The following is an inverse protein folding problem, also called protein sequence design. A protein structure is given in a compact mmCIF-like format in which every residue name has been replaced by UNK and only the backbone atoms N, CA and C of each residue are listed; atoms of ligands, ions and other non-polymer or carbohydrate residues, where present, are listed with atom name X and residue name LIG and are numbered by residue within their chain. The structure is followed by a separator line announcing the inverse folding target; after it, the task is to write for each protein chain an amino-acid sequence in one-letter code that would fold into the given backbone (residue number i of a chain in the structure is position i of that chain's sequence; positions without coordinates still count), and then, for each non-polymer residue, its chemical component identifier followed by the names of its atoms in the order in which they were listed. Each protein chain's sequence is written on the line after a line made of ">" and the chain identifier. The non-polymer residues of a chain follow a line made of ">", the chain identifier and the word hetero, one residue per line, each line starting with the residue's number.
data_IF_122940647281
#
_entry.id   IF_122940647281
#
_cell.length_a   1.000
_cell.length_b   1.000
_cell.length_c   1.000
_cell.angle_alpha   90.00
_cell.angle_beta   90.00
_cell.angle_gamma   90.00
#
_symmetry.space_group_name_H-M   'P 1'
#
loop_
_entity.id
_entity.type
_entity.pdbx_description
1 polymer ?
#
# COMPACT_ATOMS: atom_id res chain seq x y z
N UNK A 1 -3.70 -3.37 24.71
CA UNK A 1 -3.32 -2.57 23.13
C UNK A 1 -1.71 -3.11 23.79
N UNK A 2 -0.72 -3.96 22.46
CA UNK A 2 0.61 -3.92 22.62
C UNK A 2 1.43 -2.82 22.96
N UNK A 3 1.55 -2.79 24.04
CA UNK A 3 2.59 -1.57 25.02
C UNK A 3 3.98 -1.28 24.35
N UNK A 4 4.41 -2.14 23.72
CA UNK A 4 5.65 -1.34 22.76
C UNK A 4 5.62 -2.78 21.27
N UNK A 5 4.96 -1.56 20.28
CA UNK A 5 5.60 -2.52 18.57
C UNK A 5 6.50 -1.56 18.54
N UNK A 6 7.82 -2.51 18.02
CA UNK A 6 8.89 -1.71 17.47
C UNK A 6 8.83 -0.91 15.89
N UNK A 7 9.79 -0.67 15.31
CA UNK A 7 9.53 0.09 14.11
C UNK A 7 8.61 -0.64 12.88
N UNK A 8 8.50 -0.11 12.22
CA UNK A 8 7.86 -0.65 10.89
C UNK A 8 9.49 -0.36 9.56
N UNK A 9 9.79 -1.80 9.20
CA UNK A 9 10.46 -1.90 7.91
C UNK A 9 9.99 -1.11 6.95
N UNK A 10 9.90 -0.40 6.07
CA UNK A 10 9.61 0.09 4.98
C UNK A 10 11.02 0.11 3.45
N UNK A 11 10.25 -0.73 2.95
CA UNK A 11 11.04 -1.08 1.75
C UNK A 11 10.88 -0.63 0.60
N UNK A 12 11.23 0.53 -0.36
CA UNK A 12 11.54 1.00 -1.59
C UNK A 12 11.11 2.54 -1.70
N UNK A 13 9.82 2.56 -3.06
CA UNK A 13 9.29 4.19 -3.33
C UNK A 13 10.74 5.24 -3.85
N UNK A 14 11.73 4.39 -4.11
CA UNK A 14 12.77 5.01 -4.84
C UNK A 14 13.59 5.26 -3.49
N UNK A 15 13.78 6.58 -3.20
CA UNK A 15 14.14 7.37 -1.85
C UNK A 15 13.19 8.61 -1.39
N UNK A 16 13.66 8.86 -0.42
CA UNK A 16 12.88 9.42 0.92
C UNK A 16 13.24 11.07 -0.02
N UNK A 17 14.08 11.37 -0.63
CA UNK A 17 14.01 12.77 -1.49
C UNK A 17 12.56 12.91 -2.37
N UNK A 18 12.43 11.19 -3.09
CA UNK A 18 11.26 11.37 -4.13
C UNK A 18 10.08 10.46 -3.37
N UNK A 19 9.46 9.80 -4.18
CA UNK A 19 8.32 8.97 -3.43
C UNK A 19 8.14 8.05 -2.03
N UNK A 20 9.17 7.96 -1.46
CA UNK A 20 9.35 7.17 -0.16
C UNK A 20 8.96 8.45 0.88
N UNK A 21 8.97 9.79 0.34
CA UNK A 21 8.78 10.98 1.13
C UNK A 21 7.33 11.14 1.83
N UNK A 22 6.31 10.59 0.82
CA UNK A 22 4.98 10.43 0.74
C UNK A 22 4.14 9.65 2.23
N UNK A 23 4.69 8.51 2.29
CA UNK A 23 4.71 7.35 3.23
C UNK A 23 5.07 7.50 5.04
N UNK A 24 6.59 8.04 4.16
CA UNK A 24 7.43 8.44 5.43
C UNK A 24 7.10 9.66 6.24
N UNK A 25 6.46 10.44 5.59
CA UNK A 25 6.34 12.12 5.98
C UNK A 25 4.64 11.44 6.85
N UNK A 26 3.79 10.99 6.26
CA UNK A 26 2.46 10.27 7.05
C UNK A 26 3.17 9.69 8.49
N UNK A 27 3.88 8.50 8.13
CA UNK A 27 4.35 7.76 9.16
C UNK A 27 4.88 8.70 10.09
N UNK A 28 5.67 9.77 10.64
CA UNK A 28 6.31 10.75 10.97
C UNK A 28 5.35 11.35 11.79
N UNK A 29 4.43 11.63 10.54
CA UNK A 29 3.09 13.03 11.08
C UNK A 29 2.53 12.22 12.40
N UNK A 30 2.08 10.98 12.23
CA UNK A 30 1.82 9.55 13.04
C UNK A 30 2.16 9.04 14.30
N UNK A 31 3.38 9.61 14.46
CA UNK A 31 4.56 9.25 15.55
C UNK A 31 4.74 7.13 14.93
N UNK A 32 4.53 6.88 13.90
CA UNK A 32 4.70 5.30 13.06
C UNK A 32 6.66 5.43 13.24
N UNK A 33 7.20 5.04 14.68
CA UNK A 33 9.00 4.66 13.94
C UNK A 33 9.11 3.43 12.98
N UNK A 34 9.96 4.04 11.83
CA UNK A 34 10.46 3.30 10.77
C UNK A 34 11.90 3.55 10.35
N UNK A 35 12.04 2.34 9.68
CA UNK A 35 13.35 3.04 8.52
C UNK A 35 13.46 2.14 7.25
N UNK A 36 13.91 3.55 6.54
CA UNK A 36 13.66 3.26 5.27
C UNK A 36 14.85 2.53 4.66
N UNK A 37 14.57 1.48 3.16
CA UNK A 37 15.80 1.20 2.59
C UNK A 37 15.38 1.26 1.03
N UNK A 38 15.79 2.34 0.39
CA UNK A 38 15.71 3.01 -1.18
C UNK A 38 15.45 1.44 -1.92
N UNK A 39 14.82 1.72 -3.11
CA UNK A 39 14.38 0.52 -4.34
C UNK A 39 15.97 0.24 -4.98
N UNK A 40 16.77 0.93 -4.73
CA UNK A 40 18.31 0.69 -5.25
C UNK A 40 19.14 -0.06 -4.72
N UNK A 41 18.74 -0.44 -3.56
CA UNK A 41 19.17 -1.45 -2.54
C UNK A 41 18.59 -2.42 -2.24
N UNK A 42 19.50 -3.61 -1.56
CA UNK A 42 20.01 -5.12 -1.56
C UNK A 42 19.20 -4.93 -0.07
N UNK A 43 18.53 -5.77 0.66
CA UNK A 43 17.97 -6.20 1.87
C UNK A 43 19.28 -7.05 2.36
N UNK A 44 19.61 -6.65 3.25
CA UNK A 44 20.77 -7.58 3.83
C UNK A 44 20.29 -8.15 5.43
N UNK A 45 20.72 -9.35 5.44
CA UNK A 45 20.09 -10.17 6.22
C UNK A 45 20.20 -9.51 8.10
N UNK A 46 21.01 -8.04 8.45
CA UNK A 46 20.59 -7.67 10.02
C UNK A 46 19.36 -7.52 10.05
N UNK A 47 18.93 -6.79 9.07
CA UNK A 47 17.22 -6.25 9.04
C UNK A 47 16.42 -7.79 10.49
N UNK A 48 16.70 -8.78 10.54
CA UNK A 48 15.97 -10.02 11.39
C UNK A 48 16.85 -9.96 12.37
N UNK A 49 17.32 -8.69 13.14
CA UNK A 49 18.30 -8.67 14.53
C UNK A 49 17.02 -7.78 15.15
N UNK A 50 16.20 -7.02 14.29
CA UNK A 50 14.94 -6.24 14.94
C UNK A 50 14.12 -6.48 15.21
N UNK A 51 13.25 -6.45 16.05
CA UNK A 51 11.76 -6.70 16.08
C UNK A 51 10.65 -5.34 15.49
N UNK A 52 10.28 -6.22 14.04
CA UNK A 52 9.88 -5.34 13.67
C UNK A 52 8.03 -5.19 13.98
N UNK A 53 6.89 -4.20 14.07
CA UNK A 53 5.88 -4.21 13.83
C UNK A 53 5.36 -4.37 12.68
N UNK A 54 5.57 -4.27 11.47
CA UNK A 54 5.33 -4.31 9.96
C UNK A 54 6.14 -4.34 8.84
N UNK A 55 6.69 -4.89 7.96
CA UNK A 55 7.03 -4.90 7.21
C UNK A 55 5.97 -4.60 6.16
N UNK A 56 6.56 -3.00 5.14
CA UNK A 56 5.89 -2.36 4.06
C UNK A 56 7.39 -2.36 2.59
N UNK A 57 6.38 -2.85 1.74
CA UNK A 57 6.91 -2.94 0.42
C UNK A 57 5.75 -2.05 -0.59
N UNK A 58 6.21 -1.65 -1.07
CA UNK A 58 6.26 -0.35 -1.65
C UNK A 58 7.47 -0.04 -2.94
N UNK A 59 6.81 -0.26 -4.26
CA UNK A 59 7.96 -0.35 -5.31
C UNK A 59 9.17 -0.90 -5.13
N UNK A 60 9.81 -2.31 -4.47
CA UNK A 60 10.88 -2.72 -4.27
C UNK A 60 10.27 -3.90 -4.63
N UNK A 61 11.72 -3.84 -6.04
CA UNK A 61 11.87 -4.99 -6.95
C UNK A 61 11.85 -6.25 -6.11
N UNK A 62 11.25 -7.94 -6.12
CA UNK A 62 11.71 -8.65 -5.36
C UNK A 62 13.12 -9.58 -5.90
N UNK A 63 13.72 -9.20 -6.84
CA UNK A 63 15.39 -9.32 -7.11
C UNK A 63 16.14 -9.12 -5.64
N UNK A 64 15.46 -8.10 -5.29
CA UNK A 64 16.75 -7.08 -4.18
C UNK A 64 16.60 -8.04 -2.82
N UNK A 65 15.97 -8.93 -2.45
CA UNK A 65 15.64 -9.83 -1.16
C UNK A 65 16.39 -11.25 -1.73
N UNK A 66 17.18 -11.65 -1.01
CA UNK A 66 17.36 -12.79 -1.32
C UNK A 66 16.47 -13.75 -1.03
N UNK A 67 16.50 -15.27 -1.80
CA UNK A 67 15.57 -15.99 -1.17
C UNK A 67 15.26 -16.75 -0.10
N UNK A 68 16.90 -16.68 1.04
CA UNK A 68 16.76 -17.54 2.16
C UNK A 68 16.52 -15.99 3.28
N UNK A 69 16.18 -14.94 2.90
CA UNK A 69 16.35 -14.09 3.63
C UNK A 69 14.51 -13.59 3.42
N UNK A 70 13.82 -13.76 2.17
CA UNK A 70 12.43 -13.95 1.86
C UNK A 70 11.52 -14.85 2.95
N UNK A 71 12.12 -16.17 3.19
CA UNK A 71 11.35 -16.90 3.97
C UNK A 71 11.86 -17.07 5.46
N UNK A 72 12.59 -15.80 6.08
CA UNK A 72 13.16 -15.75 6.86
C UNK A 72 12.14 -14.60 7.43
N UNK A 73 11.95 -13.81 6.64
CA UNK A 73 10.80 -12.70 6.96
C UNK A 73 9.16 -13.06 6.52
N UNK A 74 8.74 -14.03 5.68
CA UNK A 74 7.72 -14.85 5.61
C UNK A 74 7.32 -15.33 6.77
N UNK A 75 8.47 -16.12 7.68
CA UNK A 75 8.18 -17.20 8.84
C UNK A 75 7.84 -15.79 9.96
N UNK A 76 8.63 -14.51 9.88
CA UNK A 76 8.65 -13.81 11.05
C UNK A 76 6.66 -13.19 10.87
N UNK A 77 6.28 -13.21 9.79
CA UNK A 77 4.87 -12.66 9.70
C UNK A 77 3.87 -13.43 9.89
N UNK A 78 4.22 -14.95 9.65
CA UNK A 78 3.50 -16.07 10.16
C UNK A 78 3.59 -16.43 11.83
N UNK A 79 4.24 -15.88 12.36
CA UNK A 79 4.66 -15.35 13.53
C UNK A 79 3.84 -14.13 14.47
N UNK A 80 3.67 -13.50 13.81
CA UNK A 80 3.16 -12.08 14.13
C UNK A 80 3.19 -10.77 13.81
N UNK A 81 4.36 -10.76 12.73
CA UNK A 81 4.67 -9.41 12.05
C UNK A 81 4.00 -9.10 11.27
N UNK A 82 3.01 -7.72 10.70
CA UNK A 82 2.51 -7.22 9.95
C UNK A 82 3.12 -7.50 8.56
N UNK A 83 2.60 -7.80 7.17
CA UNK A 83 3.05 -7.49 6.04
C UNK A 83 2.19 -6.55 5.55
N UNK A 84 2.03 -5.48 4.64
CA UNK A 84 1.55 -4.88 3.72
C UNK A 84 2.30 -4.39 2.39
N UNK A 85 1.87 -4.85 1.88
CA UNK A 85 2.14 -4.87 -0.10
C UNK A 85 1.16 -3.25 -0.56
N UNK A 86 2.05 -1.87 -1.27
CA UNK A 86 1.43 -1.11 -1.55
C UNK A 86 1.66 -1.42 -3.21
N UNK A 87 0.57 -1.01 -4.06
CA UNK A 87 1.07 -1.09 -5.43
C UNK A 87 1.71 -0.13 -6.04
N UNK A 88 2.51 -0.25 -7.51
CA UNK A 88 3.37 0.34 -8.07
C UNK A 88 3.83 -0.56 -9.64
N UNK A 89 5.06 0.03 -9.75
CA UNK A 89 5.20 -0.71 -11.26
C UNK A 89 6.06 -2.24 -10.61
N UNK A 90 6.79 -1.67 -9.31
CA UNK A 90 7.94 -2.31 -8.79
C UNK A 90 7.38 -3.55 -8.22
N UNK A 91 5.74 -3.48 -7.66
CA UNK A 91 5.34 -4.32 -6.82
C UNK A 91 4.42 -5.20 -7.51
N UNK A 92 3.88 -6.77 -6.21
CA UNK A 92 2.93 -7.45 -6.84
C UNK A 92 3.71 -8.50 -8.36
N UNK A 93 3.11 -8.22 -9.51
CA UNK A 93 4.20 -9.07 -10.61
C UNK A 93 4.81 -7.54 -11.48
N UNK A 94 3.52 -6.57 -11.77
CA UNK A 94 4.59 -5.45 -12.43
C UNK A 94 5.82 -5.48 -13.26
N UNK A 95 6.38 -5.07 -13.80
CA UNK A 95 7.47 -4.90 -14.61
C UNK A 95 8.61 -4.35 -13.83
N UNK A 96 9.45 -5.19 -12.72
CA UNK A 96 10.29 -5.89 -12.28
C UNK A 96 9.93 -5.91 -10.70
N UNK A 97 8.60 -5.78 -10.46
CA UNK A 97 8.28 -6.83 -8.94
C UNK A 97 8.31 -8.02 -8.67
N UNK A 98 7.98 -9.10 -9.62
CA UNK A 98 8.16 -10.51 -9.64
C UNK A 98 7.94 -11.08 -8.04
N UNK A 99 7.28 -10.44 -7.16
CA UNK A 99 6.07 -10.95 -6.21
C UNK A 99 5.83 -12.58 -6.90
N UNK A 100 4.94 -12.82 -7.79
CA UNK A 100 4.48 -14.23 -7.98
C UNK A 100 5.28 -15.36 -7.98
N UNK A 101 5.11 -16.01 -6.82
CA UNK A 101 5.47 -17.84 -6.64
C UNK A 101 6.79 -17.29 -5.73
N UNK A 102 6.57 -16.25 -4.84
CA UNK A 102 7.76 -15.70 -4.02
C UNK A 102 6.99 -16.12 -2.71
N UNK A 103 8.11 -16.28 -1.79
CA UNK A 103 7.82 -16.79 -0.47
C UNK A 103 6.88 -15.58 0.33
N UNK A 104 7.10 -14.07 0.09
CA UNK A 104 6.53 -12.96 0.64
C UNK A 104 4.86 -12.95 -0.22
N UNK A 105 5.05 -13.18 -1.63
CA UNK A 105 4.13 -13.03 -2.47
C UNK A 105 2.68 -13.87 -2.03
N UNK A 106 3.06 -14.93 -1.88
CA UNK A 106 2.33 -15.95 -1.19
C UNK A 106 1.37 -15.66 0.15
N UNK A 107 1.99 -14.98 0.88
CA UNK A 107 1.37 -14.51 2.38
C UNK A 107 0.13 -13.28 1.94
N UNK A 108 0.10 -12.73 1.06
CA UNK A 108 -0.68 -11.80 0.45
C UNK A 108 -1.93 -12.41 0.26
N UNK A 109 -3.06 -12.11 0.93
CA UNK A 109 -4.59 -12.19 0.65
C UNK A 109 -5.27 -11.60 -1.17
N UNK A 110 -3.92 -12.06 -1.56
CA UNK A 110 -4.46 -11.94 -3.00
C UNK A 110 -3.61 -12.90 -4.07
N UNK A 111 -4.04 -12.78 -5.30
CA UNK A 111 -3.80 -13.69 -6.08
C UNK A 111 -2.76 -12.82 -7.18
N UNK A 112 -1.54 -12.80 -7.15
CA UNK A 112 -0.91 -11.86 -7.96
C UNK A 112 -1.02 -12.82 -9.68
N UNK A 113 -0.89 -12.03 -10.59
CA UNK A 113 -0.72 -12.41 -12.07
C UNK A 113 0.65 -13.03 -11.95
N UNK A 114 0.76 -13.73 -13.30
CA UNK A 114 2.59 -14.10 -13.37
C UNK A 114 2.51 -13.66 -15.06
N UNK A 115 1.80 -12.64 -15.53
CA UNK A 115 1.86 -12.00 -16.54
C UNK A 115 1.75 -10.12 -16.13
N UNK A 116 2.22 -8.99 -16.47
CA UNK A 116 2.01 -7.57 -16.36
C UNK A 116 1.10 -7.30 -15.80
N UNK A 117 0.56 -6.98 -14.55
CA UNK A 117 -0.51 -6.30 -13.89
C UNK A 117 -0.72 -5.05 -14.03
N UNK A 118 -0.06 -4.57 -13.84
CA UNK A 118 -0.13 -3.08 -14.28
C UNK A 118 -1.20 -2.53 -15.12
N UNK A 119 -2.15 -2.05 -14.43
CA UNK A 119 -3.64 -0.67 -15.00
C UNK A 119 -3.09 0.92 -15.13
N UNK A 120 -2.61 1.08 -16.05
CA UNK A 120 -2.49 2.53 -15.67
C UNK A 120 -3.75 3.42 -16.75
N UNK A 121 -4.30 4.31 -16.24
CA UNK A 121 -5.77 4.80 -16.36
C UNK A 121 -5.42 6.18 -16.77
N UNK A 122 -5.59 7.07 -18.07
CA UNK A 122 -5.77 8.67 -18.29
C UNK A 122 -7.12 9.03 -17.65
N UNK A 123 -8.20 8.17 -17.24
CA UNK A 123 -9.48 8.65 -16.73
C UNK A 123 -9.46 7.80 -14.94
N UNK A 124 -10.41 8.74 -14.60
CA UNK A 124 -9.93 8.50 -13.41
C UNK A 124 -10.64 7.09 -12.53
N UNK A 125 -10.00 5.95 -11.91
CA UNK A 125 -9.89 5.03 -11.11
C UNK A 125 -10.74 5.14 -10.22
N UNK A 126 -12.24 5.03 -9.66
CA UNK A 126 -13.11 5.23 -8.55
C UNK A 126 -13.44 4.38 -7.88
N UNK A 127 -13.38 4.74 -6.57
CA UNK A 127 -12.88 3.80 -5.35
C UNK A 127 -14.78 3.62 -4.80
N UNK A 128 -14.56 2.39 -4.32
CA UNK A 128 -16.28 1.66 -3.77
C UNK A 128 -15.96 0.65 -2.48
N UNK A 129 -16.90 1.29 -1.50
CA UNK A 129 -16.59 0.23 -0.45
C UNK A 129 -17.82 -0.82 -0.87
N UNK A 130 -16.89 -1.90 -0.52
CA UNK A 130 -17.29 -3.02 -0.66
C UNK A 130 -17.77 -4.11 0.93
N UNK A 131 -16.77 -3.50 1.85
CA UNK A 131 -16.80 -4.49 2.77
C UNK A 131 -16.82 -2.94 4.21
N UNK A 132 -17.33 -2.99 5.44
CA UNK A 132 -16.88 -1.87 6.65
C UNK A 132 -16.16 -2.53 7.02
N UNK A 133 -14.65 -1.58 7.23
CA UNK A 133 -13.65 -2.36 8.13
C UNK A 133 -12.70 -1.00 9.09
N UNK A 134 -12.45 -1.46 10.31
CA UNK A 134 -11.30 -0.47 10.88
C UNK A 134 -10.36 0.27 10.01
N UNK A 135 -9.86 -0.05 8.81
CA UNK A 135 -9.11 1.05 7.93
C UNK A 135 -9.52 2.11 7.43
N UNK A 136 -11.35 1.69 6.79
CA UNK A 136 -12.06 2.79 6.28
C UNK A 136 -12.76 3.16 7.16
N UNK A 137 -12.67 2.90 8.46
CA UNK A 137 -13.57 3.53 9.39
C UNK A 137 -13.28 5.39 9.88
N UNK A 138 -14.80 6.00 9.71
CA UNK A 138 -15.12 7.36 9.56
C UNK A 138 -14.49 8.34 8.39
N UNK A 139 -14.07 7.26 7.09
CA UNK A 139 -13.53 7.94 6.27
C UNK A 139 -14.43 8.07 5.27
N UNK A 140 -14.57 9.19 4.62
CA UNK A 140 -16.09 9.48 3.62
C UNK A 140 -16.32 9.22 2.84
N UNK A 141 -15.44 7.53 2.37
CA UNK A 141 -16.02 6.95 0.82
C UNK A 141 -17.40 7.20 0.67
N UNK A 142 -18.35 7.02 0.97
CA UNK A 142 -19.48 7.16 1.18
C UNK A 142 -20.11 8.31 -0.03
N UNK A 143 -19.46 9.33 0.62
CA UNK A 143 -19.58 10.83 0.00
C UNK A 143 -19.27 11.35 -0.41
N UNK A 144 -18.01 10.98 -0.49
CA UNK A 144 -15.94 12.00 -1.09
C UNK A 144 -15.00 10.79 -1.55
N UNK A 145 -15.46 9.94 -2.29
CA UNK A 145 -14.27 8.98 -2.26
C UNK A 145 -13.54 9.68 -4.04
N UNK A 146 -12.34 9.95 -3.74
CA UNK A 146 -11.39 10.11 -4.42
C UNK A 146 -11.09 9.08 -5.16
N UNK A 147 -10.26 9.64 -6.63
CA UNK A 147 -9.93 8.39 -7.51
C UNK A 147 -8.34 8.41 -7.53
N UNK A 148 -7.90 7.07 -7.98
CA UNK A 148 -6.32 6.90 -8.66
C UNK A 148 -6.26 6.91 -9.79
N UNK A 149 -5.15 6.59 -10.16
CA UNK A 149 -4.48 7.04 -11.76
C UNK A 149 -4.04 5.67 -12.60
N UNK A 150 -3.85 4.68 -11.56
CA UNK A 150 -3.61 3.26 -11.24
C UNK A 150 -3.51 2.48 -10.93
N UNK A 151 -3.37 0.81 -11.18
CA UNK A 151 -3.44 -0.13 -9.87
C UNK A 151 -2.49 -1.24 -10.40
N UNK A 152 -2.43 -2.09 -9.45
CA UNK A 152 -2.28 -3.54 -9.99
C UNK A 152 -3.55 -4.60 -9.68
N UNK A 153 -3.42 -5.07 -10.56
CA UNK A 153 -4.78 -5.84 -11.13
C UNK A 153 -4.67 -7.13 -10.42
N UNK A 154 -4.89 -7.89 -9.75
CA UNK A 154 -4.79 -9.05 -8.82
C UNK A 154 -6.39 -9.68 -8.38
N UNK A 155 -6.54 -10.49 -7.98
CA UNK A 155 -7.75 -11.18 -7.66
C UNK A 155 -7.75 -11.40 -6.02
N UNK A 156 -8.83 -11.16 -5.89
CA UNK A 156 -8.70 -11.91 -3.97
C UNK A 156 -8.21 -13.21 -3.83
N UNK A 157 -7.70 -13.94 -3.03
CA UNK A 157 -7.09 -15.29 -2.21
C UNK A 157 -8.66 -15.85 -1.85
N UNK A 158 -8.95 -16.72 -1.35
CA UNK A 158 -9.55 -17.60 -0.37
C UNK A 158 -9.34 -17.35 0.59
N UNK A 159 -10.78 -16.95 1.53
CA UNK A 159 -10.70 -16.29 2.64
C UNK A 159 -9.96 -15.12 2.70
N UNK A 160 -9.81 -14.12 2.05
CA UNK A 160 -9.40 -12.65 2.27
C UNK A 160 -10.53 -11.86 2.34
N UNK A 161 -10.76 -10.46 2.49
CA UNK A 161 -11.85 -9.48 3.02
C UNK A 161 -11.67 -8.24 2.05
N UNK A 162 -12.33 -8.29 0.59
CA UNK A 162 -12.33 -7.29 0.13
C UNK A 162 -12.91 -5.77 0.92
N UNK A 163 -12.19 -5.06 1.01
CA UNK A 163 -12.86 -3.46 1.53
C UNK A 163 -12.87 -2.46 0.62
N UNK A 164 -12.14 -2.37 -0.36
CA UNK A 164 -12.25 -1.62 -1.21
C UNK A 164 -11.91 -1.84 -2.68
N UNK A 165 -12.85 -1.67 -3.69
CA UNK A 165 -13.12 -1.88 -5.27
C UNK A 165 -12.58 -0.37 -6.46
N UNK A 166 -12.04 -0.79 -7.24
CA UNK A 166 -11.85 0.33 -8.36
C UNK A 166 -12.54 -0.04 -9.44
N UNK A 167 -12.99 0.94 -10.10
CA UNK A 167 -13.51 0.52 -11.39
C UNK A 167 -12.79 1.94 -12.20
N UNK A 168 -12.41 1.62 -13.29
CA UNK A 168 -11.83 2.68 -14.94
C UNK A 168 -13.23 3.15 -15.17
N UNK A 169 -13.43 4.48 -15.26
CA UNK A 169 -14.41 5.45 -15.96
C UNK A 169 -13.60 6.51 -16.89
N UNK A 170 -14.18 6.73 -18.43
CA UNK A 170 -13.97 7.48 -19.28
C UNK A 170 -14.57 8.83 -18.95
N UNK A 171 -14.46 9.74 -18.94
CA UNK A 171 -14.95 10.90 -19.11
C UNK A 171 -14.48 11.76 -20.40
N UNK A 172 -16.14 12.27 -20.74
CA UNK A 172 -16.44 13.08 -22.08
C UNK A 172 -16.85 13.83 -21.75
N UNK A 173 -17.21 14.61 -22.89
CA UNK A 173 -17.76 16.02 -23.18
C UNK A 173 -18.70 16.75 -24.66
N UNK A 174 -20.16 16.57 -24.23
CA UNK A 174 -20.50 16.98 -25.65
C UNK A 174 -21.66 17.96 -25.37
N UNK A 175 -21.42 19.27 -24.37
CA UNK A 175 -22.04 19.99 -23.86
C UNK A 175 -22.79 19.38 -22.53
N UNK A 176 -22.34 18.57 -22.22
CA UNK A 176 -22.50 18.34 -20.45
C UNK A 176 -21.24 17.29 -20.55
N UNK A 177 -20.88 17.01 -18.77
CA UNK A 177 -19.86 15.97 -18.21
C UNK A 177 -20.79 14.68 -18.46
N UNK A 178 -19.68 13.87 -18.95
CA UNK A 178 -20.55 12.46 -18.66
C UNK A 178 -19.24 11.35 -18.19
N UNK A 179 -19.28 10.57 -17.13
CA UNK A 179 -18.46 9.75 -16.86
C UNK A 179 -19.25 8.26 -17.49
N UNK A 180 -18.45 7.45 -18.09
CA UNK A 180 -18.77 5.97 -18.15
C UNK A 180 -17.81 4.73 -18.10
N UNK A 181 -18.51 3.88 -17.22
CA UNK A 181 -17.45 2.47 -16.69
C UNK A 181 -17.45 1.82 -18.19
N UNK A 182 -15.84 2.01 -17.87
CA UNK A 182 -14.71 1.08 -18.97
C UNK A 182 -14.67 -0.31 -18.42
N UNK A 183 -14.75 -0.84 -17.17
CA UNK A 183 -14.41 -2.58 -16.99
C UNK A 183 -15.77 -2.34 -15.59
N UNK A 184 -15.26 -3.94 -15.34
CA UNK A 184 -16.03 -4.07 -13.64
C UNK A 184 -15.57 -3.50 -12.59
N UNK A 185 -15.45 -3.52 -11.85
CA UNK A 185 -14.72 -3.52 -10.65
C UNK A 185 -13.86 -4.06 -10.09
N UNK A 186 -12.85 -3.66 -9.79
CA UNK A 186 -11.52 -4.71 -9.46
C UNK A 186 -11.31 -4.18 -8.26
N UNK A 187 -10.74 -5.67 -7.07
CA UNK A 187 -10.25 -5.75 -5.72
C UNK A 187 -9.28 -4.14 -5.62
N UNK A 188 -9.45 -3.12 -4.87
CA UNK A 188 -8.48 -2.23 -4.48
C UNK A 188 -7.55 -2.02 -3.17
N UNK A 189 -8.07 -2.58 -2.14
CA UNK A 189 -7.68 -2.84 -0.81
C UNK A 189 -8.52 -4.34 -0.10
N UNK A 190 -7.38 -5.20 -0.03
CA UNK A 190 -7.50 -6.64 0.31
C UNK A 190 -6.97 -6.93 1.71
N UNK A 191 -7.42 -7.48 2.73
CA UNK A 191 -7.07 -7.71 3.91
C UNK A 191 -7.08 -9.16 4.14
N UNK A 192 -6.35 -9.82 4.87
CA UNK A 192 -6.25 -11.21 5.38
C UNK A 192 -5.37 -11.59 6.76
N UNK A 193 -5.22 -12.85 6.78
CA UNK A 193 -4.10 -13.06 8.04
C UNK A 193 -3.40 -14.23 7.77
N UNK A 194 -2.52 -14.55 7.66
CA UNK A 194 -1.47 -15.56 7.50
C UNK A 194 -0.99 -16.25 8.85
N UNK A 195 -0.53 -17.21 9.98
CA UNK A 195 -0.34 -17.34 10.71
C UNK A 195 -0.86 -16.41 11.54
N UNK A 196 -0.17 -15.96 12.42
CA UNK A 196 -0.46 -14.72 13.13
C UNK A 196 -0.42 -13.18 13.16
N UNK A 197 -0.08 -13.33 11.87
CA UNK A 197 0.68 -11.91 10.97
C UNK A 197 -1.08 -11.46 10.28
N UNK A 198 -1.28 -9.98 10.90
CA UNK A 198 -2.06 -9.14 9.03
C UNK A 198 -1.57 -8.88 8.32
N UNK A 199 -1.70 -9.54 7.25
CA UNK A 199 -1.52 -9.28 5.60
C UNK A 199 -2.93 -7.67 5.02
N UNK A 200 -1.75 -7.27 4.36
CA UNK A 200 -2.74 -6.09 3.97
C UNK A 200 -2.59 -5.69 1.91
N UNK A 201 -2.88 -5.83 1.23
CA UNK A 201 -2.83 -5.38 -0.12
C UNK A 201 -3.75 -4.23 -0.53
N UNK A 202 -2.75 -3.23 -1.09
CA UNK A 202 -3.37 -2.13 -1.74
C UNK A 202 -2.76 -2.24 -2.82
N UNK A 203 -3.73 -2.11 -4.02
CA UNK A 203 -3.30 -2.26 -4.97
C UNK A 203 -2.30 -1.16 -6.07
N UNK A 204 -3.46 0.18 -5.71
CA UNK A 204 -2.82 1.08 -5.74
C UNK A 204 -1.18 1.92 -5.47
N UNK A 205 -1.34 3.01 -5.46
CA UNK A 205 0.12 3.84 -5.20
C UNK A 205 -0.40 4.63 -3.94
N UNK A 206 0.73 4.75 -2.88
CA UNK A 206 1.09 5.67 -1.93
C UNK A 206 1.37 7.13 -2.33
N UNK A 207 2.56 6.82 -3.45
CA UNK A 207 2.96 7.85 -4.06
C UNK A 207 2.45 8.07 -5.56
N UNK A 208 3.55 9.04 -5.98
CA UNK A 208 2.96 9.48 -7.56
C UNK A 208 3.67 8.38 -8.64
N UNK A 209 3.30 8.00 -9.90
CA UNK A 209 2.04 8.34 -10.34
C UNK A 209 0.73 8.39 -10.27
N UNK A 210 0.70 6.92 -9.81
CA UNK A 210 -0.99 6.28 -9.44
C UNK A 210 -1.81 6.66 -8.18
N UNK A 211 -1.17 7.39 -7.58
CA UNK A 211 -1.35 7.70 -5.84
C UNK A 211 -2.82 8.99 -7.08
N UNK A 212 -3.27 9.47 -8.09
CA UNK A 212 -3.63 10.40 -8.33
C UNK A 212 -4.24 11.45 -7.80
N UNK A 213 -5.74 11.18 -7.47
CA UNK A 213 -6.06 12.50 -6.71
C UNK A 213 -6.32 11.83 -5.04
N UNK A 214 -5.76 11.12 -4.73
CA UNK A 214 -6.40 10.36 -3.42
C UNK A 214 -5.26 11.14 -2.37
N UNK A 215 -4.06 11.47 -3.08
CA UNK A 215 -3.18 12.24 -2.40
C UNK A 215 -3.26 13.55 -1.62
N UNK A 216 -4.68 14.23 -2.39
CA UNK A 216 -5.11 15.15 -1.82
C UNK A 216 -6.11 15.47 -0.95
N UNK A 217 -6.62 14.13 -0.80
CA UNK A 217 -7.89 14.31 -0.38
C UNK A 217 -8.00 14.59 0.83
N UNK A 218 -8.94 15.11 1.40
CA UNK A 218 -9.28 15.96 2.38
C UNK A 218 -9.35 17.28 2.46
N UNK A 219 -10.19 18.14 3.18
CA UNK A 219 -10.40 19.57 3.25
C UNK A 219 -9.10 20.32 4.39
N UNK A 220 -8.39 19.57 4.99
CA UNK A 220 -7.24 20.14 5.36
C UNK A 220 -5.70 19.43 4.93
N UNK A 221 -4.54 20.47 5.26
CA UNK A 221 -3.83 19.90 4.16
C UNK A 221 -2.52 19.65 5.42
N UNK A 222 -1.79 18.92 5.44
CA UNK A 222 -0.61 18.08 6.47
C UNK A 222 0.59 18.25 5.90
N UNK A 223 1.24 19.49 6.51
CA UNK A 223 2.98 19.06 6.02
C UNK A 223 3.38 18.26 7.28
N UNK A 224 4.47 17.42 6.53
CA UNK A 224 5.02 16.32 6.89
C UNK A 224 6.72 16.25 6.81
N UNK A 225 7.16 16.07 7.15
CA UNK A 225 8.56 15.20 6.74
C UNK A 225 9.43 14.07 7.46
N UNK A 226 9.45 13.15 6.69
CA UNK A 226 10.43 11.91 7.03
C UNK A 226 11.61 12.20 8.32
N UNK A 227 12.04 11.24 8.56
CA UNK A 227 13.36 11.45 9.30
C UNK A 227 14.32 12.62 8.55
N UNK A 228 15.46 13.11 9.35
CA UNK A 228 15.89 14.45 8.68
C UNK A 228 16.75 14.39 7.33
N UNK A 229 16.23 13.80 6.94
CA UNK A 229 16.81 13.70 5.10
C UNK A 229 15.67 13.57 4.38
N UNK A 230 15.02 13.34 4.98
CA UNK A 230 13.59 13.09 3.51
C UNK A 230 13.24 14.59 3.14
N UNK A 231 12.56 14.40 1.89
CA UNK A 231 11.41 16.06 1.44
C UNK A 231 10.45 16.47 2.15
N UNK A 232 9.96 17.34 2.47
CA UNK A 232 8.81 17.90 2.98
C UNK A 232 7.86 17.64 1.81
N UNK A 233 6.78 16.64 2.48
CA UNK A 233 5.39 16.61 1.80
C UNK A 233 4.48 17.63 2.20
N UNK A 234 3.74 18.45 1.44
CA UNK A 234 2.16 18.48 1.92
C UNK A 234 0.79 17.67 0.91
N UNK A 235 0.14 16.91 2.29
CA UNK A 235 -0.73 16.28 1.75
C UNK A 235 -2.31 16.06 2.29
N UNK A 236 -3.47 15.47 1.86
CA UNK A 236 -4.67 15.95 2.24
C UNK A 236 -4.69 15.56 3.53
N UNK A 237 -5.64 15.63 4.68
CA UNK A 237 -5.66 15.21 5.96
C UNK A 237 -6.33 13.89 5.77
N UNK A 238 -7.16 13.25 4.96
CA UNK A 238 -8.07 11.77 5.00
C UNK A 238 -6.96 11.29 4.31
N UNK A 239 -6.29 11.56 3.22
CA UNK A 239 -4.89 10.87 2.69
C UNK A 239 -3.99 10.16 3.49
N UNK A 240 -3.70 11.05 4.35
CA UNK A 240 -2.72 10.63 5.86
C UNK A 240 -3.29 9.67 6.70
N UNK A 241 -4.60 9.84 6.83
CA UNK A 241 -5.44 9.12 7.94
C UNK A 241 -5.59 7.47 7.20
N UNK A 242 -5.60 8.05 5.91
CA UNK A 242 -6.03 6.31 5.35
C UNK A 242 -4.59 5.32 5.51
N UNK A 243 -3.90 6.18 4.73
CA UNK A 243 -2.29 5.23 5.18
C UNK A 243 -1.94 4.69 6.40
N UNK A 244 -2.21 5.91 7.37
CA UNK A 244 -1.66 5.89 8.80
C UNK A 244 -2.66 4.44 9.24
N UNK A 245 -3.82 4.13 9.17
CA UNK A 245 -4.92 3.58 9.43
C UNK A 245 -4.54 2.18 8.83
N UNK A 246 -4.04 2.05 7.45
CA UNK A 246 -3.64 0.87 6.98
C UNK A 246 -1.97 0.01 7.57
N UNK A 247 -1.42 1.50 7.82
CA UNK A 247 -0.15 0.78 8.22
C UNK A 247 -0.76 0.54 10.27
N UNK A 248 -1.15 1.39 10.97
CA UNK A 248 -2.07 0.37 12.21
C UNK A 248 -2.70 -0.68 12.33
N UNK A 249 -3.10 -0.76 11.41
CA UNK A 249 -3.99 -2.15 11.21
C UNK A 249 -3.27 -3.22 10.92
N UNK A 250 -2.09 -3.24 10.01
CA UNK A 250 -1.66 -3.98 9.88
C UNK A 250 -0.27 -4.55 10.95
N UNK A 251 0.01 -3.37 11.85
CA UNK A 251 0.83 -3.68 12.86
C UNK A 251 -0.21 -3.87 14.23
N UNK A 252 -1.25 -4.13 13.92
CA UNK A 252 -2.16 -4.28 15.31
C UNK A 252 -2.20 -3.62 15.76
N UNK A 253 -2.46 -2.73 15.53
CA UNK A 253 -2.36 -1.38 16.64
C UNK A 253 -4.01 -0.32 16.19
N UNK A 254 -4.70 -1.07 14.92
CA UNK A 254 -5.98 -0.90 15.18
C UNK A 254 -6.67 -1.76 15.23
N UNK A 255 -8.38 -1.67 15.49
CA UNK A 255 -8.69 -3.11 15.74
C UNK A 255 -10.47 -2.72 15.62
#
# INVERSE_FOLDING_TARGET
>A
MKENSGPFLYLGDDDVDGAAAYLAGVMTHYGLEYEHLPSDSALEPEVLNQDWSALIISDYPAGNISGDLMSALAQRVADGMGLLMIGGWDSYQGIGGDYNGTPLGDLLPVIISPDDDRVNSSGPCLISVKNNHPIIAGLPFGTDAPGVGGFNRFLAAEGSEVILESRRYKASFDGCHHLEPLSDAEPLLVTGVHGKGRVCAWASDVAPHWVGGLVDWGPERIEARGNDYAGPIEVGNLYAEFFSGMCRWTAGLLS
#
